data_IF_609697671845
#
_entry.id   IF_609697671845
#
_cell.length_a   1.000
_cell.length_b   1.000
_cell.length_c   1.000
_cell.angle_alpha   90.00
_cell.angle_beta   90.00
_cell.angle_gamma   90.00
#
_symmetry.space_group_name_H-M   'P 1'
#
loop_
_entity.id
_entity.type
_entity.pdbx_description
1 polymer ?
#
# COMPACT_ATOMS: atom_id res chain seq x y z
N UNK A 1 -9.28 5.33 -13.21
CA UNK A 1 -8.44 5.93 -12.34
C UNK A 1 -8.98 6.50 -10.50
N UNK A 2 -8.42 6.55 -9.88
CA UNK A 2 -8.18 7.30 -8.66
C UNK A 2 -9.59 8.44 -8.29
N UNK A 3 -10.35 8.13 -7.93
CA UNK A 3 -10.72 9.34 -7.00
C UNK A 3 -10.37 9.96 -6.27
N UNK A 4 -9.64 10.87 -6.10
CA UNK A 4 -8.90 11.85 -5.92
C UNK A 4 -9.58 13.06 -4.53
N UNK A 5 -10.64 13.26 -4.76
CA UNK A 5 -11.94 14.18 -4.66
C UNK A 5 -12.20 13.54 -3.04
N UNK A 6 -12.54 11.98 -3.41
CA UNK A 6 -13.10 11.32 -2.43
C UNK A 6 -12.52 11.39 -1.02
N UNK A 7 -13.10 11.67 0.19
CA UNK A 7 -13.02 12.00 1.43
C UNK A 7 -12.94 10.79 2.43
N UNK A 8 -11.73 10.58 3.49
CA UNK A 8 -11.88 10.10 4.66
C UNK A 8 -11.64 11.24 5.63
N UNK A 9 -12.50 10.81 6.33
CA UNK A 9 -12.72 11.44 7.46
C UNK A 9 -12.68 12.99 7.67
N UNK A 10 -13.23 13.34 6.17
CA UNK A 10 -13.26 14.79 5.93
C UNK A 10 -12.12 15.68 5.01
N UNK A 11 -11.55 14.80 5.27
CA UNK A 11 -10.07 15.03 4.40
C UNK A 11 -10.35 14.68 3.08
N UNK A 12 -9.78 15.34 2.15
CA UNK A 12 -9.84 14.58 0.56
C UNK A 12 -8.85 13.83 0.30
N UNK A 13 -8.80 12.87 -0.59
CA UNK A 13 -7.31 11.98 -0.13
C UNK A 13 -6.23 12.39 -0.78
N UNK A 14 -6.44 13.28 -1.92
CA UNK A 14 -5.42 14.22 -2.10
C UNK A 14 -4.19 14.82 -1.33
N UNK A 15 -5.32 15.22 0.49
CA UNK A 15 -4.32 15.99 1.03
C UNK A 15 -3.89 15.04 2.36
N UNK A 16 -3.91 13.76 1.76
CA UNK A 16 -3.34 12.75 2.78
C UNK A 16 -1.97 12.25 1.84
N UNK A 17 -1.44 12.49 0.92
CA UNK A 17 -0.23 11.89 -0.31
C UNK A 17 0.50 13.10 -0.49
N UNK A 18 1.74 12.65 0.47
CA UNK A 18 3.21 13.66 0.26
C UNK A 18 3.66 14.08 -0.65
N UNK A 19 3.09 13.41 -2.15
CA UNK A 19 3.50 13.75 -3.41
C UNK A 19 2.43 13.98 -4.29
N UNK A 20 2.45 14.89 -5.10
CA UNK A 20 1.56 15.29 -5.81
C UNK A 20 1.35 14.56 -7.04
N UNK A 21 2.24 13.39 -7.87
CA UNK A 21 2.05 12.77 -8.40
C UNK A 21 3.06 11.43 -7.83
N UNK A 22 2.16 10.50 -8.97
CA UNK A 22 3.40 9.02 -8.87
C UNK A 22 4.79 9.31 -9.44
N UNK A 23 5.74 9.28 -8.90
CA UNK A 23 7.15 9.41 -9.62
C UNK A 23 6.98 8.01 -11.01
N UNK A 24 7.84 8.53 -11.87
CA UNK A 24 8.26 7.48 -12.62
C UNK A 24 9.40 6.67 -12.52
N UNK A 25 9.26 5.68 -12.69
CA UNK A 25 10.22 4.28 -12.48
C UNK A 25 10.66 3.78 -13.47
N UNK A 26 11.94 3.40 -13.46
CA UNK A 26 12.98 3.09 -14.52
C UNK A 26 12.18 1.73 -14.73
N UNK A 27 11.84 0.94 -14.07
CA UNK A 27 11.13 -0.80 -14.52
C UNK A 27 9.74 -1.17 -14.43
N UNK A 28 9.11 -0.14 -14.43
CA UNK A 28 7.14 -0.56 -14.06
C UNK A 28 6.58 0.67 -14.85
N UNK A 29 5.69 0.28 -15.83
CA UNK A 29 4.81 1.03 -16.17
C UNK A 29 4.32 1.94 -15.39
N UNK A 30 4.25 3.50 -15.35
CA UNK A 30 3.48 4.64 -15.10
C UNK A 30 1.84 3.97 -14.63
N UNK A 31 1.43 3.99 -15.74
CA UNK A 31 0.17 3.34 -16.13
C UNK A 31 -0.16 2.22 -14.80
N UNK A 32 0.56 1.16 -14.64
CA UNK A 32 0.30 0.46 -13.68
C UNK A 32 0.22 0.47 -12.25
N UNK A 33 1.42 1.52 -11.84
CA UNK A 33 1.85 2.01 -10.89
C UNK A 33 0.61 2.95 -10.09
N UNK A 34 0.10 3.67 -11.43
CA UNK A 34 -1.28 4.51 -10.47
C UNK A 34 -2.78 3.79 -9.62
N UNK A 35 -2.69 2.77 -10.36
CA UNK A 35 -3.57 1.71 -10.13
C UNK A 35 -3.22 1.01 -8.47
N UNK A 36 -2.34 0.96 -8.05
CA UNK A 36 -1.91 0.34 -6.86
C UNK A 36 -2.46 1.16 -5.92
N UNK A 37 -3.21 0.65 -4.90
CA UNK A 37 -3.64 1.33 -4.17
C UNK A 37 -3.01 2.16 -2.66
N UNK A 38 -1.73 2.11 -2.46
CA UNK A 38 -0.99 2.98 -1.37
C UNK A 38 0.36 2.39 -1.83
N UNK A 39 1.58 3.32 -2.35
CA UNK A 39 3.13 3.22 -2.67
C UNK A 39 4.08 4.34 -1.69
N UNK A 40 4.37 3.44 -0.52
CA UNK A 40 5.56 4.26 0.25
C UNK A 40 6.96 4.66 -1.01
N UNK A 41 7.49 5.65 -1.02
CA UNK A 41 8.76 6.12 -2.33
C UNK A 41 9.47 6.47 -0.59
N UNK A 42 10.99 6.08 -0.98
CA UNK A 42 12.04 6.52 -0.27
C UNK A 42 12.85 7.95 -1.32
N UNK A 43 13.17 8.98 -0.71
CA UNK A 43 13.64 9.91 -1.50
C UNK A 43 15.43 9.49 -1.52
N UNK A 44 15.92 8.99 -2.47
CA UNK A 44 17.74 9.16 -2.16
C UNK A 44 18.24 10.04 -3.72
N UNK A 45 18.82 11.26 -2.81
CA UNK A 45 18.96 11.97 -3.70
C UNK A 45 17.81 13.09 -4.73
N UNK A 46 18.16 12.87 -6.12
CA UNK A 46 16.90 13.29 -6.65
C UNK A 46 16.00 12.43 -7.50
N UNK A 47 16.10 10.86 -6.74
CA UNK A 47 15.18 9.79 -7.06
C UNK A 47 14.43 9.59 -6.28
N UNK A 48 12.98 8.86 -6.70
CA UNK A 48 12.39 7.93 -6.12
C UNK A 48 12.64 6.72 -5.63
N UNK A 49 12.35 5.91 -5.08
CA UNK A 49 11.82 4.27 -5.60
C UNK A 49 11.51 3.77 -4.18
N UNK A 50 10.72 2.59 -4.90
CA UNK A 50 9.15 2.01 -4.11
C UNK A 50 9.89 1.48 -2.54
N UNK A 51 9.64 1.98 -1.54
CA UNK A 51 9.84 1.19 -0.34
C UNK A 51 9.04 0.16 0.15
N UNK A 52 7.89 0.53 0.22
CA UNK A 52 6.55 -0.15 0.43
C UNK A 52 5.74 -0.46 -0.22
N UNK A 53 4.61 -1.07 -0.56
CA UNK A 53 3.00 -1.11 -1.79
C UNK A 53 1.95 -2.19 -1.41
N UNK A 54 1.48 -1.08 -0.99
CA UNK A 54 -0.01 -1.63 -0.12
C UNK A 54 -1.48 -2.02 -1.27
N UNK A 55 -2.21 -3.03 -1.39
CA UNK A 55 -3.59 -3.60 -1.81
C UNK A 55 -4.29 -3.96 -0.84
N UNK A 56 -5.21 -3.22 -1.16
CA UNK A 56 -6.31 -3.23 0.04
C UNK A 56 -7.63 -4.20 -0.34
N UNK A 57 -7.25 -5.34 -0.63
CA UNK A 57 -8.70 -6.75 -0.83
C UNK A 57 -9.71 -6.81 0.31
N UNK A 58 -10.62 -5.85 0.74
CA UNK A 58 -12.02 -5.95 1.68
C UNK A 58 -13.05 -7.18 1.14
N UNK A 59 -13.71 -6.88 -0.07
CA UNK A 59 -14.59 -7.58 -0.79
C UNK A 59 -14.16 -7.77 -2.80
N UNK A 60 -13.00 -7.05 -2.74
CA UNK A 60 -12.56 -7.47 -3.87
C UNK A 60 -11.50 -8.54 -4.49
N UNK A 61 -11.03 -8.84 -5.89
CA UNK A 61 -10.19 -9.90 -5.97
C UNK A 61 -8.88 -10.08 -5.46
N UNK A 62 -8.13 -10.97 -4.67
CA UNK A 62 -6.75 -10.62 -4.16
C UNK A 62 -6.04 -10.92 -5.48
N UNK A 63 -6.21 -11.85 -6.48
CA UNK A 63 -5.84 -12.03 -7.99
C UNK A 63 -5.10 -10.16 -8.25
N UNK A 64 -6.43 -9.69 -8.54
CA UNK A 64 -6.10 -8.39 -9.27
C UNK A 64 -5.31 -7.52 -8.49
N UNK A 65 -5.07 -7.83 -7.02
CA UNK A 65 -4.30 -6.80 -6.16
C UNK A 65 -2.47 -7.20 -6.49
N UNK A 66 -2.72 -8.89 -5.98
CA UNK A 66 -1.10 -9.56 -6.43
C UNK A 66 -0.72 -8.81 -7.98
N UNK A 67 -1.46 -8.76 -8.80
CA UNK A 67 -1.15 -8.32 -10.34
C UNK A 67 -0.77 -7.14 -10.30
N UNK A 68 -1.12 -6.32 -9.56
CA UNK A 68 -1.08 -4.93 -9.55
C UNK A 68 0.42 -4.79 -8.91
N UNK A 69 0.67 -5.60 -7.61
CA UNK A 69 1.89 -5.46 -6.84
C UNK A 69 2.86 -6.36 -7.96
N UNK A 70 2.27 -6.81 -8.46
CA UNK A 70 3.88 -7.39 -9.65
C UNK A 70 4.45 -6.46 -10.72
N UNK A 71 3.97 -5.50 -10.33
CA UNK A 71 4.58 -3.99 -11.65
C UNK A 71 5.90 -3.58 -10.73
N UNK A 72 6.25 -4.07 -9.38
CA UNK A 72 6.89 -3.69 -8.50
C UNK A 72 7.93 -4.39 -8.55
N UNK A 73 7.69 -5.88 -9.18
CA UNK A 73 8.72 -7.07 -8.97
C UNK A 73 10.15 -6.77 -9.34
N UNK A 74 10.77 -6.03 -10.30
CA UNK A 74 12.30 -5.52 -10.03
C UNK A 74 12.76 -4.68 -9.10
N UNK A 75 11.43 -4.21 -8.28
CA UNK A 75 12.68 -3.57 -7.28
C UNK A 75 12.57 -4.36 -5.78
N UNK A 76 13.08 -3.89 -5.17
CA UNK A 76 13.10 -4.77 -3.75
C UNK A 76 12.12 -3.52 -2.61
N UNK A 77 10.79 -3.96 -3.41
CA UNK A 77 9.61 -2.92 -2.66
C UNK A 77 8.80 -4.11 -1.14
N UNK A 78 8.72 -3.84 -0.42
CA UNK A 78 8.39 -4.85 0.42
C UNK A 78 6.58 -4.83 0.35
N UNK A 79 6.07 -5.74 -0.16
CA UNK A 79 4.37 -5.97 -0.96
C UNK A 79 3.40 -6.52 -0.16
N UNK A 80 2.42 -6.09 0.07
CA UNK A 80 1.11 -6.26 1.12
C UNK A 80 0.12 -6.42 0.54
N UNK A 81 -0.70 -7.51 0.68
CA UNK A 81 -1.99 -7.61 0.42
C UNK A 81 -2.83 -7.36 2.03
N UNK A 82 -3.65 -6.46 2.27
CA UNK A 82 -4.27 -6.10 3.10
C UNK A 82 -5.83 -6.86 2.99
N UNK A 83 -5.89 -8.02 3.81
CA UNK A 83 -7.14 -8.90 3.55
C UNK A 83 -7.59 -9.62 4.78
N UNK A 84 -8.53 -10.19 5.12
CA UNK A 84 -8.93 -11.42 6.46
C UNK A 84 -9.11 -12.60 5.13
N UNK A 85 -9.12 -12.47 4.10
CA UNK A 85 -9.24 -13.69 3.38
C UNK A 85 -7.95 -14.73 2.73
N UNK A 86 -7.37 -15.15 4.07
CA UNK A 86 -6.18 -15.94 4.23
C UNK A 86 -6.20 -16.95 3.07
N UNK A 87 -6.54 -17.64 3.17
CA UNK A 87 -7.10 -19.05 2.33
C UNK A 87 -7.02 -18.29 0.71
N UNK A 88 -7.84 -17.30 0.51
CA UNK A 88 -7.94 -17.41 -0.71
C UNK A 88 -6.45 -16.54 -1.34
N UNK A 89 -5.60 -15.91 -0.64
CA UNK A 89 -4.49 -15.12 -0.53
C UNK A 89 -2.86 -16.75 -1.12
N UNK A 90 -3.96 -17.66 -0.22
CA UNK A 90 -2.85 -18.67 -0.59
C UNK A 90 -2.49 -19.21 -1.87
N UNK A 91 -3.72 -19.52 -2.01
CA UNK A 91 -4.35 -20.06 -3.17
C UNK A 91 -3.51 -19.21 -4.79
N UNK A 92 -3.91 -17.85 -4.45
CA UNK A 92 -3.16 -17.07 -5.24
C UNK A 92 -1.81 -16.79 -5.60
N UNK A 93 -0.92 -17.03 -3.96
CA UNK A 93 0.06 -17.20 -4.06
C UNK A 93 0.52 -18.80 -4.31
N UNK A 94 0.31 -19.88 -4.55
CA UNK A 94 0.35 -21.07 -5.02
C UNK A 94 0.81 -20.65 -6.44
N UNK A 95 -0.21 -20.27 -7.39
CA UNK A 95 -0.58 -20.21 -8.87
C UNK A 95 0.79 -19.06 -9.05
N UNK A 96 1.48 -18.25 -8.13
CA UNK A 96 2.27 -17.17 -8.35
C UNK A 96 3.56 -17.60 -7.62
N UNK A 97 4.25 -18.86 -8.09
CA UNK A 97 5.55 -18.95 -6.61
C UNK A 97 6.67 -18.04 -6.82
N UNK A 98 6.75 -17.36 -7.59
CA UNK A 98 7.56 -16.27 -7.57
C UNK A 98 7.48 -14.76 -6.93
N UNK A 99 6.49 -14.55 -6.79
CA UNK A 99 5.65 -13.72 -5.76
C UNK A 99 5.27 -13.99 -3.96
N UNK A 100 5.21 -15.55 -4.20
CA UNK A 100 4.92 -16.30 -2.76
C UNK A 100 6.15 -15.54 -1.86
N UNK A 101 7.51 -15.62 -1.50
CA UNK A 101 8.27 -15.20 -0.97
C UNK A 101 8.49 -13.24 -0.58
N UNK A 102 7.83 -12.77 -1.68
CA UNK A 102 8.09 -11.42 -1.77
C UNK A 102 6.15 -10.67 -1.27
N UNK A 103 5.42 -10.77 -1.36
CA UNK A 103 4.05 -10.51 -1.12
C UNK A 103 3.25 -10.86 0.18
N UNK A 104 2.77 -10.19 1.08
CA UNK A 104 3.00 -10.43 2.92
C UNK A 104 1.51 -10.40 2.93
N UNK A 105 0.92 -11.58 3.28
CA UNK A 105 -0.83 -11.14 3.75
C UNK A 105 -0.89 -10.41 4.90
N UNK A 106 -1.45 -9.84 5.32
CA UNK A 106 -1.65 -8.80 6.51
C UNK A 106 -3.43 -8.48 7.05
N UNK A 107 -3.60 -9.08 8.08
CA UNK A 107 -5.21 -8.81 8.02
C UNK A 107 -5.50 -7.12 8.53
N UNK A 108 -6.46 -6.88 8.12
CA UNK A 108 -7.48 -5.61 8.29
C UNK A 108 -7.93 -5.29 9.50
N UNK A 109 -7.78 -6.04 10.51
CA UNK A 109 -8.03 -5.99 11.40
C UNK A 109 -6.68 -5.01 12.31
N UNK A 110 -5.33 -5.56 12.39
CA UNK A 110 -3.90 -5.24 12.74
C UNK A 110 -4.18 -3.77 11.70
N UNK A 111 -4.38 -3.62 10.77
CA UNK A 111 -4.40 -2.27 9.87
C UNK A 111 -5.30 -1.27 10.85
N UNK A 112 -6.11 -1.55 11.72
CA UNK A 112 -7.11 -0.42 12.01
C UNK A 112 -6.86 -0.57 13.45
N UNK A 113 -5.99 -1.44 14.54
CA UNK A 113 -5.44 -1.20 16.02
C UNK A 113 -4.18 -0.43 15.56
N UNK A 114 -3.45 -1.03 14.95
CA UNK A 114 -1.93 -0.09 14.31
C UNK A 114 -2.44 1.40 14.80
N UNK A 115 -3.51 1.78 13.42
CA UNK A 115 -4.07 3.14 13.01
C UNK A 115 -4.56 3.75 14.93
N UNK A 116 -5.09 2.89 15.53
CA UNK A 116 -5.59 3.57 16.58
C UNK A 116 -4.78 3.79 17.91
N UNK A 117 -3.93 2.68 17.80
CA UNK A 117 -2.68 2.84 18.60
C UNK A 117 -1.92 4.14 18.22
N UNK A 118 -1.40 4.41 17.24
CA UNK A 118 -0.74 5.61 16.26
C UNK A 118 -1.68 6.74 16.51
N UNK A 119 -2.64 6.94 16.50
CA UNK A 119 -3.94 8.10 16.97
C UNK A 119 -3.79 8.57 18.48
N UNK A 120 -3.61 7.16 19.38
CA UNK A 120 -3.80 7.32 20.40
C UNK A 120 -2.35 7.58 21.40
N UNK A 121 -1.17 7.63 20.49
CA UNK A 121 0.26 8.15 21.01
C UNK A 121 0.32 9.53 20.62
N UNK A 122 -0.14 9.81 19.39
CA UNK A 122 -0.34 11.02 19.40
C UNK A 122 -0.81 12.16 19.96
N UNK A 123 -2.10 11.98 20.28
CA UNK A 123 -3.15 12.94 21.18
C UNK A 123 -2.01 12.53 22.88
N UNK A 124 -1.74 11.26 23.02
CA UNK A 124 -0.71 11.89 24.19
C UNK A 124 0.14 12.32 24.19
N UNK A 125 1.15 12.26 23.31
CA UNK A 125 2.22 13.08 22.89
C UNK A 125 1.76 14.66 23.00
N UNK A 126 0.65 15.23 21.84
CA UNK A 126 0.14 16.36 22.44
C UNK A 126 -0.12 16.76 23.81
N UNK A 127 -0.79 16.42 24.38
CA UNK A 127 -1.07 16.43 26.01
C UNK A 127 0.44 16.76 27.07
N UNK A 128 1.24 15.61 26.55
CA UNK A 128 2.48 16.20 27.62
C UNK A 128 3.59 16.92 27.07
N UNK A 129 3.28 18.04 25.91
CA UNK A 129 3.67 18.78 25.00
C UNK A 129 5.36 18.33 24.36
N UNK A 130 4.93 17.31 23.37
CA UNK A 130 5.93 16.62 22.71
C UNK A 130 5.28 16.38 21.29
#
# INVERSE_FOLDING_TARGET
>A
SPNRAKKFNNVPLSELTTLDKCPDLQFANHDSLRNIDVIWFRETGKQFYPHSAFEVELSTGIWSGVGRLAALREYTTNLFVVSNEHKRFEQVMQSQPELHSRVKNVATDHVGVLYSAETRLRDLRREIGI
#
